data_IF_963745949405
#
_entry.id   IF_963745949405
#
_cell.length_a   1.000
_cell.length_b   1.000
_cell.length_c   1.000
_cell.angle_alpha   90.00
_cell.angle_beta   90.00
_cell.angle_gamma   90.00
#
_symmetry.space_group_name_H-M   'P 1'
#
loop_
_entity.id
_entity.type
_entity.pdbx_description
1 polymer ?
#
# COMPACT_ATOMS: atom_id res chain seq x y z
N UNK A 1 51.08 -6.24 80.54
CA UNK A 1 51.19 -6.76 79.17
C UNK A 1 52.01 -5.36 78.65
N UNK A 2 52.94 -5.94 78.13
CA UNK A 2 54.23 -4.90 78.04
C UNK A 2 53.63 -5.44 75.79
N UNK A 3 53.41 -4.04 75.57
CA UNK A 3 52.80 -3.62 73.99
C UNK A 3 53.98 -2.95 73.81
N UNK A 4 55.18 -3.77 72.70
CA UNK A 4 56.11 -3.94 72.14
C UNK A 4 56.04 -2.78 70.50
N UNK A 5 56.86 -1.51 70.53
CA UNK A 5 56.57 -0.83 69.13
C UNK A 5 56.74 -1.45 68.01
N UNK A 6 56.82 -2.71 67.92
CA UNK A 6 56.76 -3.69 66.89
C UNK A 6 55.41 -4.20 66.89
N UNK A 7 54.93 -4.26 67.06
CA UNK A 7 53.53 -5.38 67.22
C UNK A 7 52.48 -4.05 66.78
N UNK A 8 53.16 -2.75 67.45
CA UNK A 8 51.77 -1.56 66.09
C UNK A 8 52.03 -1.74 65.33
N UNK A 9 53.98 -0.96 64.68
CA UNK A 9 53.68 -1.63 63.15
C UNK A 9 53.25 -2.34 62.65
N UNK A 10 53.39 -3.75 62.87
CA UNK A 10 52.66 -5.49 62.43
C UNK A 10 51.09 -4.75 61.98
N UNK A 11 50.98 -4.85 62.95
CA UNK A 11 49.16 -4.54 62.72
C UNK A 11 48.63 -3.58 61.80
N UNK A 12 49.68 -2.42 61.31
CA UNK A 12 49.26 -1.37 60.67
C UNK A 12 49.57 -1.85 59.45
N UNK A 13 50.68 -2.53 59.19
CA UNK A 13 51.06 -3.46 57.70
C UNK A 13 50.08 -4.74 57.66
N UNK A 14 49.34 -4.98 58.60
CA UNK A 14 48.47 -6.65 57.62
C UNK A 14 47.73 -6.23 56.80
N UNK A 15 46.80 -5.27 57.00
CA UNK A 15 45.72 -4.77 55.80
C UNK A 15 46.51 -5.27 54.38
N UNK A 16 47.63 -4.11 54.41
CA UNK A 16 48.75 -4.33 53.41
C UNK A 16 49.60 -5.63 52.66
N UNK A 17 49.64 -6.70 53.48
CA UNK A 17 50.18 -7.65 53.85
C UNK A 17 49.18 -9.17 53.22
N UNK A 18 47.77 -8.66 53.68
CA UNK A 18 46.51 -9.58 52.98
C UNK A 18 45.80 -9.12 51.52
N UNK A 19 45.95 -7.79 51.17
CA UNK A 19 45.68 -7.16 50.03
C UNK A 19 47.54 -7.59 48.94
N UNK A 20 47.98 -8.22 49.10
CA UNK A 20 49.67 -8.30 48.70
C UNK A 20 50.17 -7.32 47.70
N UNK A 21 49.86 -6.25 48.59
CA UNK A 21 50.02 -4.63 48.27
C UNK A 21 51.57 -4.42 48.78
N UNK A 22 52.12 -5.23 50.22
CA UNK A 22 53.08 -4.74 50.79
C UNK A 22 54.74 -4.89 50.18
N UNK A 23 55.47 -4.36 50.49
CA UNK A 23 56.94 -4.53 49.78
C UNK A 23 57.79 -5.85 50.47
N UNK A 24 58.08 -6.31 49.42
CA UNK A 24 58.87 -7.92 49.81
C UNK A 24 59.84 -7.18 51.48
N UNK A 25 60.12 -6.58 52.03
CA UNK A 25 60.82 -6.40 52.88
C UNK A 25 60.34 -6.31 54.14
N UNK A 26 58.77 -5.58 53.88
CA UNK A 26 57.80 -5.42 55.04
C UNK A 26 57.14 -6.74 54.94
N UNK A 27 56.88 -7.64 54.02
CA UNK A 27 56.37 -8.72 53.79
C UNK A 27 57.14 -9.90 55.07
N UNK A 28 58.45 -9.98 54.71
CA UNK A 28 59.30 -10.28 55.57
C UNK A 28 59.52 -10.38 56.97
N UNK A 29 59.92 -9.07 57.68
CA UNK A 29 59.39 -8.54 58.69
C UNK A 29 57.93 -9.16 59.46
N UNK A 30 56.68 -8.83 58.75
CA UNK A 30 55.44 -9.31 59.39
C UNK A 30 55.89 -10.69 59.84
N UNK A 31 56.46 -11.42 58.81
CA UNK A 31 56.48 -13.21 58.95
C UNK A 31 57.16 -13.61 60.05
N UNK A 32 58.54 -13.05 59.83
CA UNK A 32 59.39 -12.62 61.02
C UNK A 32 58.50 -12.50 62.82
N UNK A 33 58.00 -11.61 62.27
CA UNK A 33 57.40 -11.11 64.10
C UNK A 33 56.13 -11.99 64.50
N UNK A 34 55.34 -12.36 63.23
CA UNK A 34 54.29 -13.44 63.71
C UNK A 34 54.98 -14.82 63.92
N UNK A 35 55.80 -15.24 63.80
CA UNK A 35 56.38 -15.87 64.61
C UNK A 35 56.58 -16.11 65.58
N UNK A 36 56.89 -15.18 66.44
CA UNK A 36 57.08 -15.39 68.07
C UNK A 36 56.36 -14.23 68.62
N UNK A 37 55.28 -13.97 68.09
CA UNK A 37 53.99 -13.08 68.87
C UNK A 37 53.01 -13.80 68.30
N UNK A 38 52.16 -14.42 69.11
CA UNK A 38 50.83 -15.04 68.94
C UNK A 38 49.55 -14.19 68.79
N UNK A 39 49.89 -12.86 69.08
CA UNK A 39 48.41 -12.08 69.25
C UNK A 39 48.62 -11.60 67.94
N UNK A 40 50.24 -11.17 67.18
CA UNK A 40 49.74 -10.74 65.92
C UNK A 40 49.86 -11.96 64.70
N UNK A 41 50.16 -12.98 64.81
CA UNK A 41 49.74 -14.14 64.58
C UNK A 41 48.61 -14.30 64.10
N UNK A 42 47.74 -14.38 65.15
CA UNK A 42 45.98 -14.16 65.60
C UNK A 42 45.42 -13.37 64.02
N UNK A 43 45.53 -12.19 64.72
CA UNK A 43 45.56 -11.02 63.59
C UNK A 43 45.33 -11.65 62.26
N UNK A 44 46.55 -11.64 62.04
CA UNK A 44 46.91 -12.10 60.54
C UNK A 44 46.03 -12.89 59.95
N UNK A 45 45.80 -14.44 60.72
CA UNK A 45 44.87 -15.03 60.04
C UNK A 45 43.61 -15.16 60.03
N UNK A 46 42.90 -13.60 60.88
CA UNK A 46 41.84 -13.51 60.91
C UNK A 46 41.04 -12.82 59.54
N UNK A 47 42.83 -11.98 58.96
CA UNK A 47 42.36 -10.92 58.35
C UNK A 47 42.65 -11.33 56.89
N UNK A 48 43.37 -12.96 56.68
CA UNK A 48 43.75 -13.90 55.64
C UNK A 48 41.54 -14.59 55.47
N UNK A 49 41.61 -14.81 56.36
CA UNK A 49 39.68 -15.18 56.24
C UNK A 49 39.11 -14.68 55.79
N UNK A 50 38.87 -13.36 56.06
CA UNK A 50 37.86 -12.53 55.27
C UNK A 50 37.67 -12.65 54.00
N UNK A 51 39.31 -12.05 53.77
CA UNK A 51 39.49 -11.97 51.87
C UNK A 51 39.20 -13.22 51.21
N UNK A 52 39.48 -14.70 51.50
CA UNK A 52 39.26 -15.66 50.79
C UNK A 52 37.12 -15.79 50.73
N UNK A 53 36.32 -15.25 51.93
CA UNK A 53 35.31 -15.12 51.73
C UNK A 53 34.92 -13.78 50.85
N UNK A 54 35.56 -12.97 51.00
CA UNK A 54 34.94 -12.05 49.76
C UNK A 54 35.71 -12.72 48.22
N UNK A 55 36.44 -13.30 48.23
CA UNK A 55 36.64 -13.78 46.67
C UNK A 55 36.03 -14.98 46.38
N UNK A 56 35.52 -15.22 47.56
CA UNK A 56 34.13 -16.20 47.18
C UNK A 56 33.14 -15.51 46.96
N UNK A 57 32.50 -14.87 47.45
CA UNK A 57 31.33 -13.95 46.83
C UNK A 57 31.12 -13.51 45.72
N UNK A 58 32.69 -12.44 45.50
CA UNK A 58 32.26 -12.26 43.58
C UNK A 58 32.51 -13.21 43.12
N UNK A 59 33.05 -14.19 43.14
CA UNK A 59 33.19 -15.60 42.33
C UNK A 59 31.47 -15.90 42.11
N UNK A 60 31.39 -16.08 43.14
CA UNK A 60 29.49 -16.18 43.01
C UNK A 60 28.06 -15.84 42.34
N UNK A 61 29.03 -13.84 42.96
CA UNK A 61 28.16 -12.79 41.97
C UNK A 61 28.51 -12.98 40.37
N UNK A 62 29.39 -13.33 40.02
CA UNK A 62 29.87 -13.27 38.65
C UNK A 62 29.39 -14.31 38.08
N UNK A 63 29.34 -15.29 38.30
CA UNK A 63 28.84 -16.46 38.16
C UNK A 63 27.03 -16.15 37.88
N UNK A 64 26.37 -15.51 38.47
CA UNK A 64 24.97 -15.12 38.35
C UNK A 64 25.54 -14.37 37.37
N UNK A 65 25.62 -12.97 37.37
CA UNK A 65 25.66 -12.00 36.35
C UNK A 65 25.59 -12.43 34.83
N UNK A 66 26.61 -13.55 34.95
CA UNK A 66 27.13 -14.20 33.33
C UNK A 66 25.81 -14.94 32.93
N UNK A 67 25.34 -15.58 33.84
CA UNK A 67 23.87 -16.84 34.05
C UNK A 67 22.58 -16.02 33.33
N UNK A 68 22.83 -14.25 34.27
CA UNK A 68 21.78 -13.63 33.68
C UNK A 68 21.88 -12.97 32.75
N UNK A 69 22.97 -12.81 31.71
CA UNK A 69 23.46 -12.29 30.80
C UNK A 69 23.50 -12.69 29.84
N UNK A 70 23.47 -14.37 29.62
CA UNK A 70 23.30 -15.36 28.74
C UNK A 70 21.50 -16.01 28.54
N UNK A 71 20.78 -15.79 29.59
CA UNK A 71 19.46 -15.35 29.55
C UNK A 71 18.59 -14.75 29.03
N UNK A 72 19.68 -13.13 29.29
CA UNK A 72 19.09 -12.37 28.89
C UNK A 72 19.38 -12.32 27.58
N UNK A 73 20.05 -12.75 26.28
CA UNK A 73 20.61 -12.60 25.57
C UNK A 73 20.03 -13.35 24.60
N UNK A 74 19.57 -15.13 25.37
CA UNK A 74 18.66 -15.64 24.61
C UNK A 74 17.47 -15.27 24.76
N UNK A 75 16.72 -14.66 25.37
CA UNK A 75 15.45 -13.91 25.53
C UNK A 75 15.28 -12.90 24.36
N UNK A 76 16.61 -12.19 24.28
CA UNK A 76 16.67 -11.07 23.05
C UNK A 76 16.86 -11.58 21.81
N UNK A 77 16.99 -12.80 21.62
CA UNK A 77 17.37 -12.82 20.36
C UNK A 77 15.90 -14.16 20.29
N UNK A 78 15.67 -14.91 21.37
CA UNK A 78 13.65 -15.54 20.60
C UNK A 78 12.74 -13.68 20.58
N UNK A 79 13.28 -12.97 21.09
CA UNK A 79 12.19 -11.74 20.79
C UNK A 79 12.14 -11.15 19.50
N UNK A 80 13.90 -11.25 18.94
CA UNK A 80 13.86 -10.98 17.59
C UNK A 80 13.00 -11.57 16.85
N UNK A 81 13.50 -13.25 16.66
CA UNK A 81 12.98 -14.31 15.96
C UNK A 81 11.69 -14.03 16.21
N UNK A 82 10.89 -14.37 17.47
CA UNK A 82 9.41 -13.77 17.14
C UNK A 82 8.79 -12.34 16.45
N UNK A 83 9.29 -11.38 16.74
CA UNK A 83 9.00 -10.44 16.05
C UNK A 83 9.34 -10.62 14.57
N UNK A 84 10.34 -11.24 14.02
CA UNK A 84 10.79 -11.29 12.64
C UNK A 84 9.56 -12.19 11.88
N UNK A 85 9.34 -13.42 12.56
CA UNK A 85 8.54 -14.03 12.32
C UNK A 85 6.92 -13.31 11.78
N UNK A 86 6.24 -12.65 12.59
CA UNK A 86 5.44 -11.57 13.06
C UNK A 86 5.64 -10.93 11.96
N UNK A 87 6.75 -10.15 11.30
CA UNK A 87 6.66 -9.03 10.40
C UNK A 87 6.77 -10.11 8.96
N UNK A 88 6.89 -11.17 8.96
CA UNK A 88 7.33 -12.26 7.62
C UNK A 88 5.18 -12.57 7.37
N UNK A 89 4.93 -12.49 8.35
CA UNK A 89 3.40 -13.05 8.72
C UNK A 89 2.41 -11.70 7.89
N UNK A 90 2.80 -11.16 9.23
CA UNK A 90 1.92 -9.42 8.66
C UNK A 90 1.84 -8.83 7.81
N UNK A 91 3.06 -8.74 7.06
CA UNK A 91 3.31 -8.04 5.82
C UNK A 91 2.58 -8.53 4.90
N UNK A 92 2.91 -10.45 4.32
CA UNK A 92 1.71 -10.78 2.93
C UNK A 92 0.47 -10.65 3.44
N UNK A 93 -0.07 -10.16 4.71
CA UNK A 93 -1.36 -10.34 4.87
C UNK A 93 -1.53 -8.48 4.96
N UNK A 94 -0.89 -7.94 5.51
CA UNK A 94 -1.49 -6.49 4.85
C UNK A 94 -1.20 -6.37 3.21
N UNK A 95 -0.44 -6.83 2.72
CA UNK A 95 -0.17 -6.63 1.45
C UNK A 95 -1.52 -7.48 0.42
N UNK A 96 -1.82 -8.63 1.09
CA UNK A 96 -2.79 -9.57 0.67
C UNK A 96 -3.99 -8.89 0.95
N UNK A 97 -4.12 -8.05 1.87
CA UNK A 97 -5.32 -6.83 2.82
C UNK A 97 -5.56 -6.04 1.75
N UNK A 98 -4.72 -5.03 1.75
CA UNK A 98 -4.14 -4.44 0.45
C UNK A 98 -4.84 -4.71 -0.75
N UNK A 99 -4.26 -5.89 -1.18
CA UNK A 99 -4.76 -6.44 -2.85
C UNK A 99 -6.27 -6.77 -2.43
N UNK A 100 -6.77 -6.93 -1.37
CA UNK A 100 -8.32 -7.30 -1.28
C UNK A 100 -9.07 -6.23 -1.33
N UNK A 101 -8.41 -5.15 -0.61
CA UNK A 101 -9.29 -3.52 -0.32
C UNK A 101 -9.23 -2.50 -1.91
N UNK A 102 -8.09 -2.43 -2.57
CA UNK A 102 -7.40 -1.69 -3.61
C UNK A 102 -7.61 -2.62 -4.55
N UNK A 103 -7.41 -4.15 -4.54
CA UNK A 103 -7.97 -5.00 -5.91
C UNK A 103 -9.34 -5.40 -5.75
N UNK A 104 -10.27 -5.16 -4.80
CA UNK A 104 -11.45 -4.76 -5.19
C UNK A 104 -11.91 -3.69 -6.28
N UNK A 105 -11.08 -3.06 -6.07
CA UNK A 105 -11.31 -1.89 -7.33
C UNK A 105 -10.67 -2.18 -9.15
N UNK A 106 -10.13 -3.73 -9.31
CA UNK A 106 -9.23 -3.62 -10.19
C UNK A 106 -9.49 -5.06 -11.58
N UNK A 107 -10.80 -5.88 -11.06
CA UNK A 107 -11.08 -6.73 -12.29
C UNK A 107 -12.76 -6.63 -11.87
N UNK A 108 -13.02 -6.20 -11.65
CA UNK A 108 -14.95 -5.25 -11.29
C UNK A 108 -14.67 -4.21 -11.73
N UNK A 109 -14.56 -3.64 -12.87
CA UNK A 109 -14.76 -2.71 -13.60
C UNK A 109 -16.46 -3.71 -14.03
N UNK A 110 -17.36 -2.70 -13.22
CA UNK A 110 -19.07 -3.50 -13.77
C UNK A 110 -18.92 -3.71 -15.21
N UNK A 111 -18.62 -4.72 -15.80
CA UNK A 111 -18.66 -5.06 -16.97
C UNK A 111 -19.47 -4.45 -17.59
N UNK A 112 -19.18 -3.43 -18.78
CA UNK A 112 -20.81 -2.76 -19.51
C UNK A 112 -21.57 -4.52 -20.18
N UNK A 113 -22.65 -4.13 -19.72
CA UNK A 113 -23.73 -5.32 -19.99
C UNK A 113 -23.88 -5.12 -21.91
N UNK A 114 -23.42 -3.95 -22.20
CA UNK A 114 -23.82 -3.45 -23.57
C UNK A 114 -22.70 -3.89 -24.55
N UNK A 115 -21.29 -3.72 -23.87
CA UNK A 115 -19.93 -3.69 -24.56
C UNK A 115 -18.93 -4.59 -23.78
N UNK A 116 -18.61 -5.14 -24.49
CA UNK A 116 -17.51 -6.15 -24.13
C UNK A 116 -16.09 -5.13 -23.88
N UNK A 117 -15.11 -5.63 -23.38
CA UNK A 117 -13.79 -5.07 -23.08
C UNK A 117 -12.97 -4.96 -24.46
N UNK A 118 -13.26 -5.07 -25.20
CA UNK A 118 -12.29 -5.23 -26.68
C UNK A 118 -12.83 -4.15 -27.14
N UNK A 119 -14.34 -4.03 -26.44
CA UNK A 119 -15.02 -3.20 -27.59
C UNK A 119 -14.73 -1.30 -26.76
N UNK A 120 -14.94 -1.67 -25.83
CA UNK A 120 -14.42 0.05 -24.80
C UNK A 120 -12.91 0.20 -25.10
N UNK A 121 -12.23 -1.14 -25.34
CA UNK A 121 -11.13 -0.12 -25.95
C UNK A 121 -10.86 0.43 -27.01
N UNK A 122 -11.90 0.46 -27.90
CA UNK A 122 -12.15 0.85 -29.44
C UNK A 122 -12.72 2.39 -29.01
N UNK A 123 -13.54 3.03 -27.99
CA UNK A 123 -13.81 4.31 -27.51
C UNK A 123 -12.83 5.36 -27.25
N UNK A 124 -11.60 5.09 -26.90
CA UNK A 124 -10.77 6.11 -26.44
C UNK A 124 -9.87 6.15 -27.31
N UNK A 125 -9.92 5.63 -28.40
CA UNK A 125 -8.79 5.71 -29.52
C UNK A 125 -8.76 6.47 -30.20
N UNK A 126 -9.64 7.42 -30.03
CA UNK A 126 -9.43 9.13 -30.86
C UNK A 126 -9.76 8.77 -32.49
N UNK A 127 -9.82 9.89 -33.34
CA UNK A 127 -10.04 9.43 -34.81
C UNK A 127 -8.79 10.37 -35.36
N UNK A 128 -8.82 10.55 -36.71
CA UNK A 128 -8.49 11.11 -37.59
C UNK A 128 -8.91 12.64 -37.90
N UNK A 129 -8.85 13.98 -38.49
CA UNK A 129 -9.11 14.63 -38.69
C UNK A 129 -9.75 14.28 -40.55
N UNK A 130 -9.41 13.28 -40.91
CA UNK A 130 -10.10 12.89 -42.30
C UNK A 130 -11.34 11.85 -42.23
N UNK A 131 -10.93 11.16 -40.54
CA UNK A 131 -12.64 10.28 -40.72
C UNK A 131 -13.35 11.70 -39.68
N UNK A 132 -13.57 12.59 -39.02
CA UNK A 132 -14.03 12.97 -38.76
C UNK A 132 -15.09 13.59 -40.05
N UNK A 133 -14.10 14.25 -40.86
CA UNK A 133 -14.68 14.58 -42.19
C UNK A 133 -15.46 13.89 -42.66
N UNK A 134 -15.00 12.90 -43.11
CA UNK A 134 -15.73 12.02 -43.45
C UNK A 134 -17.12 11.50 -42.98
N UNK A 135 -17.27 11.72 -41.17
CA UNK A 135 -18.54 10.84 -40.98
C UNK A 135 -18.97 11.78 -40.44
N UNK A 136 -18.75 13.23 -40.92
CA UNK A 136 -19.55 14.54 -40.69
C UNK A 136 -20.91 14.58 -41.24
N UNK A 137 -21.39 14.31 -42.26
CA UNK A 137 -22.89 13.97 -42.76
C UNK A 137 -23.47 12.96 -41.71
N UNK A 138 -23.25 11.82 -41.86
CA UNK A 138 -23.75 10.72 -40.68
C UNK A 138 -23.58 11.43 -39.42
N UNK A 139 -22.47 12.00 -38.53
CA UNK A 139 -23.08 12.79 -37.52
C UNK A 139 -24.41 13.45 -37.34
N UNK A 140 -23.89 14.15 -38.16
CA UNK A 140 -25.42 15.42 -38.52
C UNK A 140 -26.45 14.29 -38.70
N UNK A 141 -26.78 13.53 -39.29
CA UNK A 141 -28.04 12.53 -39.86
C UNK A 141 -28.38 12.10 -37.92
N UNK A 142 -27.76 11.58 -37.26
CA UNK A 142 -27.16 10.90 -35.90
C UNK A 142 -28.12 12.03 -35.20
N UNK A 143 -27.73 13.21 -35.18
CA UNK A 143 -28.03 14.00 -34.63
C UNK A 143 -29.52 14.54 -34.95
N UNK A 144 -29.73 14.73 -36.19
CA UNK A 144 -31.41 15.11 -36.72
C UNK A 144 -32.43 13.92 -36.21
N UNK A 145 -31.71 12.88 -36.14
CA UNK A 145 -33.17 11.34 -36.08
C UNK A 145 -33.02 11.77 -34.27
N UNK A 146 -32.20 12.17 -33.36
CA UNK A 146 -32.80 12.21 -31.77
C UNK A 146 -33.24 13.24 -31.71
N UNK A 147 -32.60 14.45 -32.70
CA UNK A 147 -33.67 15.45 -32.38
C UNK A 147 -35.06 15.70 -32.62
N UNK A 148 -35.25 14.63 -33.79
CA UNK A 148 -36.76 14.06 -33.73
C UNK A 148 -37.95 13.49 -33.06
N UNK A 149 -37.25 13.17 -31.64
CA UNK A 149 -37.58 12.81 -30.68
C UNK A 149 -39.08 11.63 -31.06
N UNK A 150 -39.38 11.42 -32.17
CA UNK A 150 -40.63 10.73 -32.60
C UNK A 150 -41.07 9.17 -32.69
N UNK A 151 -41.90 8.69 -33.28
CA UNK A 151 -42.10 7.46 -33.41
C UNK A 151 -41.35 6.48 -34.12
N UNK A 152 -40.93 5.98 -33.55
CA UNK A 152 -39.86 4.60 -34.00
C UNK A 152 -40.51 4.58 -35.90
N UNK A 153 -41.63 3.52 -36.24
CA UNK A 153 -41.92 3.54 -37.68
C UNK A 153 -42.12 5.07 -38.43
N UNK A 154 -42.27 6.27 -37.66
CA UNK A 154 -42.00 7.42 -38.48
C UNK A 154 -40.46 7.83 -38.79
N UNK A 155 -40.09 7.03 -37.75
CA UNK A 155 -38.19 7.26 -37.43
C UNK A 155 -37.68 7.06 -38.98
N UNK A 156 -38.28 5.38 -38.97
CA UNK A 156 -37.94 4.35 -39.32
C UNK A 156 -37.79 4.71 -41.29
N UNK A 157 -38.93 5.01 -41.68
CA UNK A 157 -39.07 5.98 -43.05
C UNK A 157 -38.37 7.10 -43.36
N UNK A 158 -38.16 8.03 -42.51
CA UNK A 158 -37.53 9.18 -42.56
C UNK A 158 -35.51 8.84 -43.06
N UNK A 159 -35.22 8.17 -41.56
CA UNK A 159 -33.90 7.99 -41.16
C UNK A 159 -33.48 6.24 -41.16
N UNK A 160 -33.95 5.32 -41.99
CA UNK A 160 -33.62 3.97 -42.07
C UNK A 160 -32.83 3.25 -40.56
N UNK A 161 -32.12 2.88 -40.88
CA UNK A 161 -31.61 2.22 -39.88
C UNK A 161 -30.60 2.96 -38.70
N UNK A 162 -30.83 4.17 -38.58
CA UNK A 162 -30.73 5.28 -37.75
C UNK A 162 -31.96 5.72 -36.76
N UNK A 163 -33.02 5.16 -37.37
CA UNK A 163 -34.27 5.29 -36.83
C UNK A 163 -34.38 3.79 -35.26
N UNK A 164 -33.22 3.62 -35.18
CA UNK A 164 -32.65 2.71 -33.92
C UNK A 164 -32.41 3.92 -32.59
N UNK A 165 -32.17 5.26 -32.87
CA UNK A 165 -32.18 6.35 -31.74
C UNK A 165 -33.61 6.62 -31.39
N UNK A 166 -34.43 6.41 -32.06
CA UNK A 166 -35.86 6.58 -31.46
C UNK A 166 -36.61 5.89 -30.18
N UNK A 167 -36.15 4.64 -30.24
CA UNK A 167 -36.37 3.25 -29.06
C UNK A 167 -36.46 4.12 -27.77
N UNK A 168 -35.18 5.06 -27.68
CA UNK A 168 -35.13 5.44 -26.10
C UNK A 168 -35.83 7.19 -26.67
N UNK A 169 -36.77 7.45 -27.09
CA UNK A 169 -37.47 8.49 -27.26
C UNK A 169 -37.78 9.07 -25.67
N UNK A 170 -37.79 10.43 -25.46
CA UNK A 170 -38.24 10.93 -24.19
C UNK A 170 -40.09 11.10 -24.10
N UNK A 171 -40.70 10.92 -23.25
CA UNK A 171 -41.87 11.07 -23.33
C UNK A 171 -41.87 12.65 -22.96
N UNK A 172 -43.05 12.63 -23.25
CA UNK A 172 -43.68 13.98 -22.73
C UNK A 172 -43.70 15.41 -24.16
N UNK A 173 -44.06 16.35 -23.56
CA UNK A 173 -43.83 17.30 -24.57
C UNK A 173 -42.72 18.52 -24.36
N UNK A 174 -42.10 17.60 -25.08
CA UNK A 174 -40.28 18.41 -24.84
C UNK A 174 -39.77 18.46 -26.19
N UNK A 175 -39.36 19.41 -26.72
CA UNK A 175 -38.29 19.62 -27.94
C UNK A 175 -37.25 19.38 -27.25
N UNK A 176 -36.54 18.24 -27.96
CA UNK A 176 -35.49 17.35 -27.78
C UNK A 176 -34.38 18.25 -28.80
N UNK A 177 -33.19 18.75 -27.93
CA UNK A 177 -31.77 19.02 -28.86
C UNK A 177 -30.69 18.27 -28.67
N UNK A 178 -30.08 17.17 -29.42
CA UNK A 178 -29.04 16.48 -29.25
C UNK A 178 -27.87 17.32 -29.11
N UNK A 179 -26.85 16.74 -28.25
CA UNK A 179 -25.40 16.96 -28.64
C UNK A 179 -24.84 15.72 -28.92
N UNK A 180 -24.34 15.44 -29.99
CA UNK A 180 -23.49 14.31 -30.63
C UNK A 180 -22.03 14.65 -30.66
N UNK A 181 -21.53 13.50 -29.70
CA UNK A 181 -19.58 14.18 -30.05
C UNK A 181 -19.33 12.84 -30.86
N UNK A 182 -18.40 12.91 -31.50
CA UNK A 182 -17.19 11.70 -32.16
C UNK A 182 -16.40 11.58 -30.90
N UNK A 183 -16.42 10.32 -30.46
CA UNK A 183 -14.91 10.00 -29.50
C UNK A 183 -14.02 9.43 -30.09
N UNK A 184 -13.81 7.79 -30.90
CA UNK A 184 -13.22 7.04 -31.99
C UNK A 184 -13.91 7.00 -33.37
N UNK A 185 -13.29 7.03 -33.89
CA UNK A 185 -13.18 6.40 -35.69
C UNK A 185 -11.97 5.49 -35.97
N UNK A 186 -12.54 4.58 -36.69
CA UNK A 186 -11.64 3.52 -37.79
C UNK A 186 -12.83 3.47 -38.90
N UNK A 187 -11.91 4.28 -39.90
CA UNK A 187 -12.25 4.05 -41.55
C UNK A 187 -11.34 2.95 -42.21
N UNK A 188 -11.97 1.99 -43.03
CA UNK A 188 -11.26 1.25 -43.77
C UNK A 188 -11.96 1.16 -45.15
N UNK A 189 -11.06 0.67 -46.25
CA UNK A 189 -11.57 0.87 -47.69
C UNK A 189 -13.55 0.70 -47.67
N UNK A 190 -14.09 -0.13 -47.46
CA UNK A 190 -15.39 -0.28 -47.34
C UNK A 190 -16.17 -0.20 -46.40
N UNK A 191 -15.76 -0.58 -45.01
CA UNK A 191 -16.13 -0.56 -43.90
C UNK A 191 -15.29 0.17 -42.77
N UNK A 192 -16.31 0.34 -41.72
CA UNK A 192 -15.39 1.31 -40.41
C UNK A 192 -16.58 1.12 -38.90
N UNK A 193 -15.66 1.53 -38.01
CA UNK A 193 -16.68 1.84 -36.67
C UNK A 193 -16.16 3.34 -36.51
N UNK A 194 -17.41 3.80 -35.55
CA UNK A 194 -17.57 5.09 -35.22
C UNK A 194 -18.15 4.77 -33.54
N UNK A 195 -17.44 5.78 -32.41
CA UNK A 195 -17.94 5.74 -31.43
C UNK A 195 -18.18 7.30 -31.29
N UNK A 196 -19.83 7.63 -30.83
CA UNK A 196 -20.30 8.40 -30.19
C UNK A 196 -20.52 8.77 -28.74
N UNK A 197 -20.53 9.83 -28.31
CA UNK A 197 -21.25 9.97 -27.02
C UNK A 197 -22.88 10.91 -27.12
N UNK A 198 -23.56 10.63 -26.77
CA UNK A 198 -24.83 11.55 -26.98
C UNK A 198 -25.40 12.21 -25.54
N UNK A 199 -26.21 13.33 -25.56
CA UNK A 199 -26.79 14.08 -23.98
C UNK A 199 -28.12 14.55 -25.35
N UNK A 200 -29.29 14.57 -24.47
CA UNK A 200 -30.59 15.35 -25.14
C UNK A 200 -30.67 16.20 -23.72
N UNK A 201 -30.63 17.48 -24.50
CA UNK A 201 -31.08 18.85 -23.95
C UNK A 201 -32.54 18.92 -24.03
N UNK A 202 -33.34 18.77 -23.24
CA UNK A 202 -35.04 18.62 -22.88
C UNK A 202 -35.48 20.43 -22.96
N UNK A 203 -36.35 21.04 -23.19
CA UNK A 203 -37.02 22.51 -23.55
C UNK A 203 -38.59 22.03 -23.45
N UNK A 204 -39.15 22.55 -22.38
CA UNK A 204 -40.59 22.66 -22.46
C UNK A 204 -40.91 23.43 -23.26
N UNK A 205 -42.81 23.39 -23.76
CA UNK A 205 -43.26 24.29 -24.87
C UNK A 205 -42.88 25.85 -24.74
N UNK A 206 -42.50 26.19 -23.98
CA UNK A 206 -42.61 27.87 -23.35
C UNK A 206 -40.88 27.79 -24.02
N UNK A 207 -40.09 26.67 -24.53
CA UNK A 207 -38.72 26.90 -24.62
C UNK A 207 -37.91 27.15 -23.64
N UNK A 208 -37.82 26.83 -22.42
CA UNK A 208 -37.55 27.07 -21.47
C UNK A 208 -36.43 25.99 -21.21
N UNK A 209 -35.04 25.84 -20.76
CA UNK A 209 -34.18 24.80 -20.60
C UNK A 209 -34.67 24.12 -19.42
N UNK A 210 -35.21 22.36 -19.40
CA UNK A 210 -35.64 21.79 -18.12
C UNK A 210 -34.22 20.97 -17.68
N UNK A 211 -33.82 20.07 -18.59
CA UNK A 211 -32.60 19.62 -18.09
C UNK A 211 -32.12 18.65 -19.19
N UNK A 212 -30.33 18.54 -19.11
CA UNK A 212 -29.38 17.74 -19.76
C UNK A 212 -29.73 15.93 -19.49
N UNK A 213 -30.27 15.09 -20.45
CA UNK A 213 -30.18 13.22 -19.88
C UNK A 213 -28.31 13.29 -20.12
N UNK A 214 -28.23 11.75 -19.04
CA UNK A 214 -27.22 11.38 -18.97
C UNK A 214 -26.54 11.09 -20.45
N UNK A 215 -25.15 11.06 -20.39
CA UNK A 215 -24.61 10.59 -21.89
C UNK A 215 -24.83 8.93 -21.84
N UNK A 216 -24.97 9.11 -23.01
CA UNK A 216 -25.57 7.48 -23.77
C UNK A 216 -24.47 7.57 -24.82
N UNK A 217 -23.12 6.20 -24.29
CA UNK A 217 -22.09 5.88 -25.26
C UNK A 217 -22.80 4.71 -26.52
N UNK A 218 -22.34 5.23 -27.89
CA UNK A 218 -23.22 4.01 -29.07
C UNK A 218 -21.48 3.66 -30.17
N UNK A 219 -21.81 2.75 -29.97
CA UNK A 219 -21.16 1.96 -31.21
C UNK A 219 -21.86 2.20 -32.38
N UNK A 220 -21.09 2.49 -33.45
CA UNK A 220 -22.08 2.63 -35.14
C UNK A 220 -20.75 1.59 -35.78
N UNK A 221 -21.29 0.42 -36.38
CA UNK A 221 -20.64 -0.21 -37.95
C UNK A 221 -21.11 0.52 -38.74
N UNK A 222 -20.17 0.71 -39.43
CA UNK A 222 -20.47 2.19 -40.70
C UNK A 222 -19.82 1.21 -41.84
N UNK A 223 -20.68 1.44 -43.07
CA UNK A 223 -19.97 1.03 -44.30
C UNK A 223 -20.11 1.84 -45.44
N UNK A 224 -18.86 2.16 -46.54
CA UNK A 224 -19.08 3.27 -47.20
C UNK A 224 -19.76 2.54 -48.80
N UNK A 225 -20.89 3.12 -48.98
CA UNK A 225 -21.66 3.20 -50.47
C UNK A 225 -21.42 3.80 -51.63
N UNK A 226 -20.40 4.05 -52.38
CA UNK A 226 -20.53 5.17 -53.47
C UNK A 226 -19.81 6.38 -53.02
N UNK A 227 -19.04 6.32 -51.73
CA UNK A 227 -17.94 7.46 -51.15
C UNK A 227 -18.93 7.86 -49.74
N UNK A 228 -20.08 7.66 -49.56
CA UNK A 228 -20.96 7.64 -48.12
C UNK A 228 -21.04 7.00 -47.18
N UNK A 229 -21.12 7.13 -45.85
CA UNK A 229 -20.77 6.23 -45.07
C UNK A 229 -21.75 6.51 -44.15
N UNK A 230 -22.64 4.77 -43.80
CA UNK A 230 -23.63 4.73 -43.92
C UNK A 230 -24.00 3.63 -42.75
N UNK A 231 -24.70 3.65 -41.62
CA UNK A 231 -24.68 2.66 -40.36
C UNK A 231 -25.62 1.71 -40.57
N UNK A 232 -25.07 0.33 -40.12
CA UNK A 232 -25.38 -0.76 -40.45
C UNK A 232 -25.54 -1.44 -39.20
N UNK A 233 -25.16 -1.30 -38.21
CA UNK A 233 -25.32 -1.85 -36.96
C UNK A 233 -24.96 -1.17 -35.87
N UNK A 234 -25.85 -0.58 -34.47
CA UNK A 234 -25.99 0.64 -33.65
C UNK A 234 -26.07 -0.10 -32.39
N UNK A 235 -25.47 0.15 -31.66
CA UNK A 235 -25.23 -0.48 -29.76
C UNK A 235 -25.31 0.18 -29.26
N UNK A 236 -25.98 1.10 -27.96
CA UNK A 236 -25.61 1.77 -26.98
C UNK A 236 -25.61 1.06 -26.02
N UNK A 237 -25.17 1.78 -24.53
CA UNK A 237 -25.74 1.48 -23.24
C UNK A 237 -27.26 2.19 -23.03
N UNK A 238 -27.92 1.26 -22.79
CA UNK A 238 -29.22 1.41 -22.34
C UNK A 238 -29.55 1.80 -20.66
#
# INVERSE_FOLDING_TARGET
>A
MIMNKNCNIVRDLIPLYSDNTASDESRKFIEEHCRTCDECNRILSLSKTEIDKTAHLDDEINSVWKSIEKQNKKKRIIKVAIAAILVTVLIPLIIIGANYMYGADNTDTAKSPYFSDEMLNEFDKGYSQSDQKQLEPLLNDIKNVIDFNGEYETAKGKFGELAYYSYDRVEGDYTVKAKVELNSAKLYTDTGYMWIEYTKDLYTEDGTFWMTTEPVKSRITVINKDGEWTAVNIQSEQ
#
